data_IF_603643102429
#
_entry.id   IF_603643102429
#
_cell.length_a   1.000
_cell.length_b   1.000
_cell.length_c   1.000
_cell.angle_alpha   90.00
_cell.angle_beta   90.00
_cell.angle_gamma   90.00
#
_symmetry.space_group_name_H-M   'P 1'
#
loop_
_entity.id
_entity.type
_entity.pdbx_description
1 polymer ?
#
# COMPACT_ATOMS: atom_id res chain seq x y z
N UNK A 1 10.95 13.94 -5.47
CA UNK A 1 9.62 13.52 -5.82
C UNK A 1 9.45 12.58 -4.53
N UNK A 2 8.38 13.06 -4.06
CA UNK A 2 7.46 12.14 -3.04
C UNK A 2 6.76 11.40 -3.20
N UNK A 3 6.75 9.96 -3.30
CA UNK A 3 5.81 9.55 -3.68
C UNK A 3 5.85 8.54 -5.15
N UNK A 4 6.06 7.26 -5.34
CA UNK A 4 6.05 6.43 -6.31
C UNK A 4 4.75 5.88 -6.30
N UNK A 5 4.46 5.08 -7.67
CA UNK A 5 3.20 4.46 -7.94
C UNK A 5 3.83 2.99 -8.42
N UNK A 6 3.00 2.42 -7.63
CA UNK A 6 3.57 0.45 -7.76
C UNK A 6 2.13 -0.38 -8.24
N UNK A 7 2.09 -1.36 -9.03
CA UNK A 7 1.04 -2.24 -8.73
C UNK A 7 0.97 -2.91 -7.54
N UNK A 8 0.17 -3.02 -6.94
CA UNK A 8 -0.34 -4.23 -5.77
C UNK A 8 0.74 -5.47 -5.91
N UNK A 9 0.58 -6.27 -6.93
CA UNK A 9 1.25 -7.44 -7.36
C UNK A 9 2.43 -7.41 -7.30
N UNK A 10 3.38 -6.32 -7.62
CA UNK A 10 4.54 -6.05 -7.80
C UNK A 10 5.16 -5.42 -6.03
N UNK A 11 4.23 -4.94 -4.81
CA UNK A 11 4.64 -5.26 -3.86
C UNK A 11 5.15 -6.64 -3.23
N UNK A 12 6.19 -6.42 -2.23
CA UNK A 12 6.42 -7.66 -1.29
C UNK A 12 5.23 -7.72 -0.38
N UNK A 13 5.09 -9.02 0.05
CA UNK A 13 4.31 -9.35 1.54
C UNK A 13 5.07 -8.44 2.37
N UNK A 14 4.24 -7.64 3.22
CA UNK A 14 5.30 -6.99 4.43
C UNK A 14 5.07 -5.29 4.18
N UNK A 15 4.99 -4.89 2.47
CA UNK A 15 5.46 -3.59 2.14
C UNK A 15 4.40 -2.74 2.70
N UNK A 16 4.95 -1.96 2.87
CA UNK A 16 4.19 -0.70 3.54
C UNK A 16 3.44 0.52 2.38
N UNK A 17 2.31 0.64 2.09
CA UNK A 17 2.05 1.72 1.09
C UNK A 17 1.13 2.77 1.55
N UNK A 18 0.63 3.56 0.44
CA UNK A 18 -0.71 4.43 0.78
C UNK A 18 -1.55 4.01 -0.45
N UNK A 19 -3.08 4.21 0.02
CA UNK A 19 -4.40 3.67 -0.21
C UNK A 19 -5.40 4.52 0.10
N UNK A 20 -6.07 5.89 -0.99
CA UNK A 20 -6.77 6.17 -0.66
C UNK A 20 -6.67 7.41 0.85
N UNK A 21 -5.37 7.69 1.03
CA UNK A 21 -4.82 8.67 2.06
C UNK A 21 -4.72 7.89 3.36
N UNK A 22 -4.69 6.52 2.91
CA UNK A 22 -4.93 5.58 4.13
C UNK A 22 -3.62 4.51 4.11
N UNK A 23 -2.69 4.56 5.06
CA UNK A 23 -1.44 3.58 5.20
C UNK A 23 -2.09 2.22 5.27
N UNK A 24 -1.26 1.41 4.55
CA UNK A 24 -1.77 -0.12 4.41
C UNK A 24 -0.36 -0.94 4.82
N UNK A 25 -1.19 -1.98 4.57
CA UNK A 25 -0.01 -3.33 4.80
C UNK A 25 0.00 -4.42 3.89
N UNK A 26 0.42 -4.99 2.90
CA UNK A 26 0.41 -5.54 2.17
C UNK A 26 0.42 -7.31 3.21
N UNK A 27 -0.73 -7.63 3.09
CA UNK A 27 -0.47 -9.08 3.40
C UNK A 27 -0.29 -10.22 2.89
N UNK A 28 -0.92 -10.11 1.38
CA UNK A 28 -0.98 -11.63 0.75
C UNK A 28 -0.35 -11.07 -0.42
N UNK A 29 -0.70 -12.01 -1.50
CA UNK A 29 -0.83 -11.55 -2.77
C UNK A 29 -1.71 -10.51 -3.57
N UNK A 30 -2.83 -10.54 -2.43
CA UNK A 30 -4.33 -10.29 -3.19
C UNK A 30 -5.34 -9.02 -1.95
N UNK A 31 -4.35 -9.24 -0.87
CA UNK A 31 -5.16 -8.63 0.51
C UNK A 31 -3.90 -7.60 1.24
N UNK A 32 -4.66 -6.74 1.93
CA UNK A 32 -3.98 -5.67 2.32
C UNK A 32 -4.70 -5.26 3.29
N UNK A 33 -3.95 -4.93 5.35
CA UNK A 33 -4.29 -4.30 5.86
C UNK A 33 -4.29 -2.91 6.29
N UNK A 34 -5.37 -2.09 6.03
CA UNK A 34 -4.99 -1.01 7.24
C UNK A 34 -4.78 -0.63 8.22
N UNK A 35 -3.62 -0.02 8.16
CA UNK A 35 -3.06 0.01 9.87
C UNK A 35 -3.62 0.48 10.84
N UNK A 36 -5.07 2.00 10.23
CA UNK A 36 -5.19 2.48 11.42
C UNK A 36 -6.08 2.20 11.91
N UNK A 37 -6.61 0.86 11.19
CA UNK A 37 -8.36 0.47 11.18
C UNK A 37 -8.06 -0.92 11.49
N UNK A 38 -8.29 -1.62 11.94
CA UNK A 38 -8.82 -3.50 11.67
C UNK A 38 -8.99 -3.92 10.97
N UNK A 39 -8.85 -3.63 9.75
CA UNK A 39 -9.41 -3.56 8.23
C UNK A 39 -8.75 -4.14 7.11
N UNK A 40 -9.24 -5.47 6.09
CA UNK A 40 -8.48 -5.60 5.48
C UNK A 40 -9.58 -5.13 3.68
N UNK A 41 -8.54 -5.60 2.91
CA UNK A 41 -9.22 -5.03 2.39
C UNK A 41 -8.55 -6.06 0.88
N UNK A 42 -9.19 -6.28 -0.21
CA UNK A 42 -8.99 -6.91 -1.01
C UNK A 42 -8.02 -6.48 -2.34
N UNK A 43 -7.33 -6.27 -2.93
CA UNK A 43 -6.64 -5.74 -4.75
C UNK A 43 -6.39 -6.71 -5.53
N UNK A 44 -6.85 -6.17 -6.50
CA UNK A 44 -6.36 -7.05 -7.86
C UNK A 44 -4.43 -6.37 -8.39
N UNK A 45 -3.91 -7.49 -8.45
CA UNK A 45 -2.31 -7.36 -8.98
C UNK A 45 -2.03 -6.08 -9.56
N UNK A 46 -2.85 -5.82 -10.56
CA UNK A 46 -2.76 -4.59 -11.40
C UNK A 46 -3.37 -3.25 -10.83
N UNK A 47 -4.19 -3.03 -9.53
CA UNK A 47 -4.35 -2.01 -8.67
C UNK A 47 -3.23 -1.30 -8.45
N UNK A 48 -3.14 0.22 -8.76
CA UNK A 48 -2.36 0.56 -8.61
C UNK A 48 -2.08 1.36 -6.81
N UNK A 49 -0.78 1.58 -6.39
CA UNK A 49 -0.77 1.85 -4.96
C UNK A 49 0.06 2.88 -5.18
N UNK A 50 0.14 3.85 -4.05
CA UNK A 50 1.59 5.11 -3.95
C UNK A 50 1.78 4.06 -2.57
N UNK A 51 3.79 4.78 -3.26
CA UNK A 51 4.22 3.91 -1.78
C UNK A 51 5.44 5.71 -2.06
N UNK A 52 5.69 5.34 -0.36
CA UNK A 52 6.56 6.40 -0.30
C UNK A 52 5.57 7.55 0.37
N UNK A 53 5.61 7.91 1.60
CA UNK A 53 4.75 9.04 2.42
C UNK A 53 5.29 10.61 2.27
N UNK A 54 4.69 11.36 1.97
CA UNK A 54 4.94 12.76 1.78
C UNK A 54 5.66 13.14 3.40
N UNK A 55 5.14 12.60 4.02
CA UNK A 55 6.18 13.36 5.43
C UNK A 55 7.07 12.43 5.50
N UNK A 56 7.63 11.80 4.39
CA UNK A 56 8.60 10.49 5.31
C UNK A 56 9.61 11.50 4.46
N UNK A 57 9.77 11.45 3.45
CA UNK A 57 10.57 12.92 2.97
C UNK A 57 11.11 13.54 3.55
N UNK A 58 12.78 13.14 3.65
CA UNK A 58 13.60 14.34 4.86
C UNK A 58 14.16 14.94 3.81
#
# INVERSE_FOLDING_TARGET
MPGQVITFGALPVGALFMYNGNRCTKQSARAAKLNDYNRTFYFRAKDICAIGWPGEVA
#
